data_IF_119688925504
#
_entry.id   IF_119688925504
#
_cell.length_a   1.000
_cell.length_b   1.000
_cell.length_c   1.000
_cell.angle_alpha   90.00
_cell.angle_beta   90.00
_cell.angle_gamma   90.00
#
_symmetry.space_group_name_H-M   'P 1'
#
loop_
_entity.id
_entity.type
_entity.pdbx_description
1 polymer ?
#
# COMPACT_ATOMS: atom_id res chain seq x y z
N UNK A 1 7.78 25.82 -15.47
CA UNK A 1 7.69 25.62 -15.52
C UNK A 1 7.51 24.94 -14.37
N UNK A 2 7.58 25.12 -13.92
CA UNK A 2 7.57 24.20 -13.52
C UNK A 2 6.68 23.35 -13.12
N UNK A 3 6.77 23.23 -13.75
CA UNK A 3 6.28 22.54 -13.65
C UNK A 3 6.53 21.64 -13.05
N UNK A 4 6.72 21.47 -11.84
CA UNK A 4 6.69 20.40 -11.22
C UNK A 4 5.16 20.02 -11.02
N UNK A 5 4.56 18.73 -11.78
CA UNK A 5 3.28 18.19 -11.35
C UNK A 5 4.16 17.20 -10.71
N UNK A 6 4.10 17.56 -9.45
CA UNK A 6 4.61 16.64 -8.38
C UNK A 6 3.67 16.64 -7.07
N UNK A 7 3.38 15.75 -6.28
CA UNK A 7 3.08 15.81 -5.32
C UNK A 7 3.63 15.11 -3.96
N UNK A 8 3.59 15.36 -2.88
CA UNK A 8 4.18 14.74 -1.23
C UNK A 8 3.08 13.55 -0.77
N UNK A 9 3.80 12.66 -0.51
CA UNK A 9 3.18 11.37 -0.18
C UNK A 9 3.06 11.56 0.68
N UNK A 10 1.69 11.27 1.43
CA UNK A 10 1.25 11.21 2.65
C UNK A 10 1.60 10.24 4.06
N UNK A 11 2.22 9.26 3.17
CA UNK A 11 2.87 7.86 3.43
C UNK A 11 4.60 8.03 3.92
N UNK A 12 5.35 8.44 2.87
CA UNK A 12 6.81 8.36 2.88
C UNK A 12 7.28 10.16 3.29
N UNK A 13 6.00 11.10 2.95
CA UNK A 13 6.83 12.64 2.71
C UNK A 13 7.95 12.86 1.21
N UNK A 14 7.86 11.37 0.59
CA UNK A 14 8.32 11.68 -0.46
C UNK A 14 7.80 12.57 -1.69
N UNK A 15 8.58 13.11 -2.63
CA UNK A 15 7.52 13.97 -3.73
C UNK A 15 7.45 12.63 -5.21
N UNK A 16 6.94 12.58 -5.18
CA UNK A 16 6.80 11.55 -6.74
C UNK A 16 5.83 12.37 -7.70
N UNK A 17 5.83 11.88 -9.10
CA UNK A 17 4.81 12.42 -10.08
C UNK A 17 3.38 12.70 -10.06
N UNK A 18 2.42 13.48 -10.21
CA UNK A 18 1.28 13.60 -10.04
C UNK A 18 0.38 12.24 -10.76
N UNK A 19 0.78 11.81 -11.67
CA UNK A 19 0.51 10.54 -11.80
C UNK A 19 0.80 9.26 -11.74
N UNK A 20 1.50 9.69 -10.53
CA UNK A 20 1.45 8.47 -9.37
C UNK A 20 0.54 8.75 -8.41
N UNK A 21 -0.24 9.65 -7.95
CA UNK A 21 -1.05 9.68 -6.77
C UNK A 21 -2.09 8.90 -6.89
N UNK A 22 -2.19 8.12 -5.82
CA UNK A 22 -4.06 7.13 -5.37
C UNK A 22 -4.26 7.99 -4.01
N UNK A 23 -5.13 8.61 -4.50
CA UNK A 23 -5.94 8.76 -3.28
C UNK A 23 -6.19 7.84 -2.10
N UNK A 24 -6.37 7.83 -1.26
CA UNK A 24 -6.59 7.00 -0.11
C UNK A 24 -8.34 6.57 -0.60
N UNK A 25 -9.27 7.33 -0.86
CA UNK A 25 -9.98 6.61 -1.04
C UNK A 25 -10.38 5.64 -2.57
N UNK A 26 -9.63 6.00 -3.00
CA UNK A 26 -9.49 4.76 -3.74
C UNK A 26 -8.84 3.35 -3.74
N UNK A 27 -7.81 3.14 -2.59
CA UNK A 27 -7.39 2.48 -2.03
C UNK A 27 -8.56 1.06 -1.44
N UNK A 28 -8.25 0.02 -1.78
CA UNK A 28 -9.25 -1.33 -1.13
C UNK A 28 -8.76 -1.30 0.33
N UNK A 29 -10.53 -1.34 0.75
CA UNK A 29 -10.21 -1.59 2.45
C UNK A 29 -9.25 -2.34 3.17
N UNK A 30 -8.59 -3.41 2.25
CA UNK A 30 -7.13 -4.37 3.43
C UNK A 30 -6.27 -3.83 3.44
N UNK A 31 -6.31 -3.32 1.71
CA UNK A 31 -5.03 -2.56 1.69
C UNK A 31 -4.74 -1.74 2.47
N UNK A 32 -6.11 -0.55 2.73
CA UNK A 32 -6.45 0.89 3.30
C UNK A 32 -6.12 0.61 4.80
N UNK A 33 -5.94 -0.69 5.49
CA UNK A 33 -5.97 -1.20 7.06
C UNK A 33 -4.45 -1.44 7.13
N UNK A 34 -4.18 -1.88 6.02
CA UNK A 34 -2.25 -2.03 5.67
C UNK A 34 -1.66 -1.00 6.02
N UNK A 35 -2.17 0.06 5.48
CA UNK A 35 -0.92 1.79 5.47
C UNK A 35 -1.70 1.76 6.93
N UNK A 36 -2.62 1.92 7.54
CA UNK A 36 -3.12 2.78 8.72
C UNK A 36 -2.57 1.95 9.85
N UNK A 37 -2.09 0.20 9.57
CA UNK A 37 -1.09 -0.04 10.91
C UNK A 37 -0.11 0.56 10.69
N UNK A 38 0.69 0.76 9.84
CA UNK A 38 2.09 1.69 10.04
C UNK A 38 1.85 3.05 10.05
N UNK A 39 0.90 3.76 9.47
CA UNK A 39 0.86 5.07 9.63
C UNK A 39 -1.07 5.48 9.81
N UNK A 40 -0.93 5.49 11.72
CA UNK A 40 -2.65 5.69 12.06
C UNK A 40 -3.35 6.65 11.58
N UNK A 41 -2.26 7.93 11.34
CA UNK A 41 -3.29 8.96 10.45
C UNK A 41 -3.31 9.32 9.26
N UNK A 42 -3.35 7.80 8.43
CA UNK A 42 -3.74 8.01 6.92
C UNK A 42 -4.99 8.02 7.28
N UNK A 43 -5.68 8.80 6.25
CA UNK A 43 -7.64 8.84 5.64
C UNK A 43 -7.54 8.59 4.60
N UNK A 44 -8.71 8.65 3.92
CA UNK A 44 -9.25 8.23 2.32
C UNK A 44 -8.71 10.04 2.10
N UNK A 45 -8.75 10.88 2.76
CA UNK A 45 -8.12 12.32 2.11
C UNK A 45 -6.55 12.47 2.06
N UNK A 46 -5.93 11.93 2.22
CA UNK A 46 -4.26 11.98 2.20
C UNK A 46 -4.18 10.88 0.78
N UNK A 47 -2.79 10.99 0.41
CA UNK A 47 -2.58 10.01 -0.88
C UNK A 47 -1.39 9.54 -1.00
N UNK A 48 -0.88 8.56 -1.47
CA UNK A 48 0.43 8.12 -1.12
C UNK A 48 0.75 7.98 -3.54
N UNK A 49 2.11 7.40 -3.68
CA UNK A 49 2.18 6.92 -4.96
C UNK A 49 1.76 5.59 -5.27
N UNK A 50 1.65 5.72 -6.51
CA UNK A 50 1.33 4.21 -6.93
C UNK A 50 2.26 3.56 -6.75
N UNK A 51 3.80 3.46 -7.00
CA UNK A 51 4.52 2.42 -6.69
C UNK A 51 4.53 2.60 -5.26
N UNK A 52 4.37 3.10 -3.86
CA UNK A 52 4.40 2.69 -2.46
C UNK A 52 2.75 1.82 -2.25
N UNK A 53 2.06 2.13 -3.03
CA UNK A 53 0.65 1.26 -2.85
C UNK A 53 1.04 -0.12 -2.89
N UNK A 54 1.73 -0.04 -4.54
CA UNK A 54 2.42 -1.66 -4.65
C UNK A 54 3.14 -1.98 -3.88
N UNK A 55 3.83 -1.55 -2.72
CA UNK A 55 4.68 -2.07 -1.50
C UNK A 55 3.50 -2.78 -0.79
N UNK A 56 2.40 -1.84 -0.26
CA UNK A 56 1.74 -2.22 0.08
C UNK A 56 0.14 -3.64 -0.02
N UNK A 57 0.77 -4.07 -1.49
CA UNK A 57 -0.52 -4.87 -2.09
C UNK A 57 0.52 -6.07 -1.83
N UNK A 58 1.82 -5.90 -2.19
CA UNK A 58 2.95 -7.11 -2.08
C UNK A 58 2.88 -7.78 -0.97
N UNK A 59 3.02 -6.39 0.43
CA UNK A 59 2.99 -7.49 1.93
C UNK A 59 1.44 -7.80 2.11
N UNK A 60 0.71 -7.19 1.55
CA UNK A 60 -0.53 -8.07 2.14
C UNK A 60 -0.13 -9.31 1.45
N UNK A 61 -0.10 -9.68 0.09
CA UNK A 61 -0.08 -10.80 -0.89
C UNK A 61 1.04 -11.57 -0.05
N UNK A 62 1.77 -11.48 0.29
CA UNK A 62 3.19 -11.99 0.46
C UNK A 62 1.77 -12.60 2.22
N UNK A 63 2.00 -11.84 2.95
CA UNK A 63 1.18 -11.74 4.58
C UNK A 63 -0.31 -13.28 4.15
N UNK A 64 -0.69 -13.18 2.90
CA UNK A 64 -1.76 -14.06 2.91
C UNK A 64 -1.24 -15.34 2.27
N UNK A 65 -0.30 -15.44 1.23
CA UNK A 65 0.10 -16.09 0.64
C UNK A 65 0.98 -17.19 1.73
N UNK A 66 1.81 -16.10 2.11
CA UNK A 66 2.56 -16.98 3.19
C UNK A 66 1.77 -18.50 4.03
N UNK A 67 0.66 -17.89 4.55
CA UNK A 67 0.22 -18.30 5.99
C UNK A 67 -1.05 -19.38 4.73
N UNK A 68 -1.12 -19.44 3.62
CA UNK A 68 -1.64 -20.54 2.44
C UNK A 68 -1.01 -21.72 2.64
N UNK A 69 0.37 -21.04 2.33
CA UNK A 69 1.68 -21.87 1.79
C UNK A 69 2.19 -23.12 3.12
N UNK A 70 2.08 -22.04 4.33
CA UNK A 70 2.29 -22.61 5.74
C UNK A 70 1.43 -23.83 5.69
N UNK A 71 -0.23 -23.54 5.49
CA UNK A 71 -0.93 -24.14 5.88
C UNK A 71 -1.01 -25.61 5.14
N UNK A 72 -1.13 -25.17 3.78
CA UNK A 72 -0.91 -26.39 2.65
C UNK A 72 0.74 -27.54 2.83
N UNK A 73 1.67 -26.81 3.28
CA UNK A 73 2.26 -27.03 3.99
C UNK A 73 2.62 -28.70 4.85
N UNK A 74 1.91 -28.29 5.91
CA UNK A 74 1.53 -29.04 7.00
C UNK A 74 0.39 -29.97 6.52
N UNK A 75 -0.39 -29.96 5.79
CA UNK A 75 -1.40 -30.59 5.20
C UNK A 75 -0.47 -31.45 4.72
N UNK A 76 0.13 -31.36 3.64
CA UNK A 76 1.24 -32.26 2.55
C UNK A 76 2.25 -33.11 3.50
N UNK A 77 2.45 -32.70 4.54
CA UNK A 77 3.58 -33.19 5.64
C UNK A 77 2.81 -34.39 6.21
N UNK A 78 1.62 -34.44 6.40
CA UNK A 78 0.46 -35.26 7.19
C UNK A 78 0.17 -36.58 5.89
#
# INVERSE_FOLDING_TARGET
MSSKNTFKSDVSGVEFPVKEKVNGSAIRLPIFNLIKTEHPDFSAEHCLANAELNVYREKYISKYLNTEISQLSKLQKM
#
